data_IF_242266504726
#
_entry.id   IF_242266504726
#
_cell.length_a   1.000
_cell.length_b   1.000
_cell.length_c   1.000
_cell.angle_alpha   90.00
_cell.angle_beta   90.00
_cell.angle_gamma   90.00
#
_symmetry.space_group_name_H-M   'P 1'
#
loop_
_entity.id
_entity.type
_entity.pdbx_description
1 polymer ?
#
# COMPACT_ATOMS: atom_id res chain seq x y z
N UNK A 1 4.44 12.13 8.69
CA UNK A 1 4.73 11.52 10.03
C UNK A 1 5.97 10.84 9.95
N UNK A 2 5.95 10.48 11.19
CA UNK A 2 7.01 9.61 11.79
C UNK A 2 6.66 8.41 12.46
N UNK A 3 7.43 6.89 11.88
CA UNK A 3 7.17 5.68 12.64
C UNK A 3 8.24 5.02 12.90
N UNK A 4 8.41 4.21 14.22
CA UNK A 4 9.83 3.83 14.67
C UNK A 4 9.46 2.08 14.29
N UNK A 5 9.94 1.53 13.27
CA UNK A 5 10.27 -0.10 13.19
C UNK A 5 11.64 -0.21 13.09
N UNK A 6 11.62 -1.32 14.79
CA UNK A 6 12.57 -1.87 14.87
C UNK A 6 14.47 -0.84 15.27
N UNK A 7 13.74 0.24 15.68
CA UNK A 7 14.57 1.45 15.98
C UNK A 7 14.93 2.35 15.13
N UNK A 8 14.13 2.14 14.01
CA UNK A 8 14.85 2.96 12.97
C UNK A 8 13.59 3.64 12.55
N UNK A 9 13.97 5.21 12.64
CA UNK A 9 12.68 6.06 12.39
C UNK A 9 12.69 6.54 11.03
N UNK A 10 11.24 5.83 10.34
CA UNK A 10 10.89 6.13 9.00
C UNK A 10 9.92 7.02 8.91
N UNK A 11 10.01 7.82 7.87
CA UNK A 11 9.09 8.95 8.05
C UNK A 11 8.66 8.41 6.39
N UNK A 12 6.69 8.72 6.92
CA UNK A 12 6.38 8.56 5.89
C UNK A 12 5.10 9.20 5.22
N UNK A 13 4.50 9.49 4.26
CA UNK A 13 3.24 10.30 4.66
C UNK A 13 2.17 9.68 4.16
N UNK A 14 0.45 10.32 4.87
CA UNK A 14 -0.37 10.16 4.43
C UNK A 14 -0.93 11.26 3.87
N UNK A 15 -1.81 10.41 2.85
CA UNK A 15 -2.80 11.37 2.30
C UNK A 15 -4.12 11.09 2.54
N UNK A 16 -4.47 12.28 3.16
CA UNK A 16 -6.26 11.65 4.05
C UNK A 16 -6.46 12.13 5.71
N UNK A 17 -7.03 12.45 6.32
CA UNK A 17 -6.82 13.36 7.48
C UNK A 17 -6.36 12.04 8.51
N UNK A 18 -5.41 11.99 9.33
CA UNK A 18 -5.69 11.20 10.48
C UNK A 18 -6.64 10.98 11.15
N UNK A 19 -6.90 12.09 11.61
CA UNK A 19 -8.28 12.45 12.28
C UNK A 19 -9.56 12.13 12.12
N UNK A 20 -10.30 11.66 12.35
CA UNK A 20 -11.88 12.22 12.17
C UNK A 20 -12.74 13.00 13.58
N UNK A 21 -13.14 13.73 13.20
CA UNK A 21 -14.30 14.19 14.49
C UNK A 21 -15.06 12.79 15.15
N UNK A 22 -15.13 13.16 16.27
CA UNK A 22 -15.80 11.89 17.18
C UNK A 22 -16.34 12.54 18.54
N UNK A 23 -17.45 13.55 18.08
CA UNK A 23 -17.96 14.38 19.27
C UNK A 23 -17.06 15.41 19.32
N UNK A 24 -17.31 15.89 21.14
CA UNK A 24 -16.10 17.03 21.41
C UNK A 24 -14.89 16.46 21.34
N UNK A 25 -14.19 15.60 20.21
CA UNK A 25 -12.83 14.74 20.80
C UNK A 25 -12.40 14.65 18.77
N UNK A 26 -10.81 13.66 19.08
CA UNK A 26 -10.26 13.74 17.64
C UNK A 26 -10.37 12.32 17.30
N UNK A 27 -10.76 10.87 16.43
CA UNK A 27 -10.02 9.71 16.92
C UNK A 27 -9.18 9.58 15.68
N UNK A 28 -7.96 9.04 16.14
CA UNK A 28 -6.78 8.63 15.01
C UNK A 28 -7.48 7.22 13.97
N UNK A 29 -7.60 7.73 12.77
CA UNK A 29 -7.61 6.73 12.00
C UNK A 29 -6.14 5.85 11.63
N UNK A 30 -6.10 4.52 11.98
CA UNK A 30 -5.26 3.55 11.71
C UNK A 30 -5.60 2.86 9.72
N UNK A 31 -5.11 4.20 9.07
CA UNK A 31 -5.46 3.61 7.90
C UNK A 31 -4.47 3.49 7.23
N UNK A 32 -4.23 2.39 6.68
CA UNK A 32 -2.83 2.23 5.73
C UNK A 32 -2.96 2.19 4.39
N UNK A 33 -2.23 3.27 4.02
CA UNK A 33 -2.36 3.00 2.38
C UNK A 33 -1.00 2.66 1.55
N UNK A 34 -0.51 1.67 1.35
CA UNK A 34 0.59 1.44 0.64
C UNK A 34 0.07 1.67 -0.58
N UNK A 35 0.65 2.91 -1.06
CA UNK A 35 0.43 3.31 -2.23
C UNK A 35 2.33 3.19 -3.12
N UNK A 36 2.30 2.52 -3.87
CA UNK A 36 4.03 2.10 -4.49
C UNK A 36 4.30 3.31 -4.71
N UNK A 37 5.58 3.22 -3.92
CA UNK A 37 6.42 4.66 -3.87
C UNK A 37 6.94 5.18 -5.55
N UNK A 38 6.50 5.70 -6.28
CA UNK A 38 6.89 6.06 -7.95
C UNK A 38 8.35 7.02 -7.47
N UNK A 39 8.85 7.11 -8.59
CA UNK A 39 10.55 7.33 -8.16
C UNK A 39 9.98 9.04 -8.36
N UNK A 40 9.72 9.40 -7.19
CA UNK A 40 9.75 10.85 -6.87
C UNK A 40 10.51 11.82 -6.18
N UNK A 41 10.53 13.01 -6.62
CA UNK A 41 11.82 14.02 -5.42
C UNK A 41 11.78 13.56 -4.19
N UNK A 42 10.86 12.75 -3.67
CA UNK A 42 11.18 12.60 -1.74
C UNK A 42 11.23 11.69 -1.15
N UNK A 43 11.75 10.34 -2.62
CA UNK A 43 11.72 9.15 -1.56
C UNK A 43 13.25 9.13 -2.14
N UNK A 44 13.25 7.98 0.06
CA UNK A 44 15.12 7.99 0.12
C UNK A 44 15.08 6.62 -0.68
N UNK A 45 15.50 7.19 -1.57
CA UNK A 45 16.31 6.09 -2.48
C UNK A 45 17.85 5.77 -1.97
N UNK A 46 17.93 4.53 -1.98
CA UNK A 46 19.10 3.76 -1.35
C UNK A 46 19.27 2.37 -2.66
N UNK A 47 20.23 3.01 -3.60
CA UNK A 47 20.73 2.26 -4.84
C UNK A 47 21.04 0.50 -4.56
N UNK A 48 21.97 0.66 -3.60
CA UNK A 48 22.60 0.01 -2.91
C UNK A 48 22.09 -1.18 -2.17
N UNK A 49 20.73 -0.67 -1.40
CA UNK A 49 19.87 -1.65 -1.13
C UNK A 49 19.18 -2.56 -2.40
N UNK A 50 18.57 -1.44 -2.84
CA UNK A 50 17.73 -2.81 -3.86
C UNK A 50 19.30 -3.66 -4.82
N UNK A 51 20.53 -3.07 -5.05
CA UNK A 51 21.35 -4.12 -5.84
C UNK A 51 21.36 -5.53 -4.52
N UNK A 52 21.50 -4.81 -3.49
CA UNK A 52 21.78 -6.06 -2.48
C UNK A 52 20.68 -7.44 -2.08
N UNK A 53 19.36 -6.70 -2.53
CA UNK A 53 18.02 -7.29 -2.37
C UNK A 53 17.93 -8.29 -3.73
N UNK A 54 18.54 -7.40 -4.68
CA UNK A 54 18.21 -7.94 -5.87
C UNK A 54 19.10 -8.68 -6.84
N UNK A 55 20.58 -8.64 -6.49
CA UNK A 55 21.61 -9.46 -6.60
C UNK A 55 21.57 -11.38 -6.76
N UNK A 56 22.19 -11.80 -7.61
CA UNK A 56 21.79 -13.52 -7.30
C UNK A 56 22.19 -14.26 -6.33
N UNK A 57 21.34 -14.51 -5.55
CA UNK A 57 21.67 -15.03 -4.13
C UNK A 57 20.87 -14.16 -2.74
N UNK A 58 20.86 -12.76 -3.36
CA UNK A 58 19.93 -11.36 -2.92
C UNK A 58 18.36 -12.16 -2.42
N UNK A 59 18.01 -11.30 -1.33
CA UNK A 59 16.12 -12.15 -0.97
C UNK A 59 15.65 -11.80 -1.21
N UNK A 60 15.45 -11.10 -2.40
CA UNK A 60 14.55 -10.94 -3.36
C UNK A 60 13.86 -11.92 -4.03
N UNK A 61 14.15 -13.57 -3.90
CA UNK A 61 13.70 -14.78 -4.45
C UNK A 61 13.08 -15.26 -3.50
N UNK A 62 13.23 -15.41 -1.93
CA UNK A 62 12.89 -15.45 -0.90
C UNK A 62 11.60 -14.43 0.07
N UNK A 63 12.11 -13.47 0.05
CA UNK A 63 11.11 -12.63 0.44
C UNK A 63 10.08 -12.65 0.93
N UNK A 64 9.02 -13.13 1.34
CA UNK A 64 7.82 -13.40 1.29
C UNK A 64 7.24 -12.79 2.46
N UNK A 65 6.25 -11.63 3.12
CA UNK A 65 5.64 -11.84 3.69
C UNK A 65 3.89 -11.89 3.75
N UNK A 66 3.43 -12.42 2.75
CA UNK A 66 1.81 -12.96 1.94
C UNK A 66 1.39 -13.86 3.82
N UNK A 67 2.47 -14.81 4.28
CA UNK A 67 2.04 -15.73 5.28
C UNK A 67 1.26 -14.78 7.01
N UNK A 68 2.14 -13.45 6.90
CA UNK A 68 2.03 -12.61 8.07
C UNK A 68 0.78 -11.46 7.85
N UNK A 69 0.06 -11.26 6.49
CA UNK A 69 -0.40 -10.68 6.08
C UNK A 69 -2.03 -10.31 7.04
N UNK A 70 -2.04 -11.57 7.75
CA UNK A 70 -3.52 -12.27 8.70
C UNK A 70 -3.30 -11.36 9.76
N UNK A 71 -2.22 -10.51 10.03
CA UNK A 71 -1.86 -9.73 11.67
C UNK A 71 -2.30 -8.51 11.43
N UNK A 72 -2.46 -8.00 10.02
CA UNK A 72 -2.92 -6.37 9.98
C UNK A 72 -4.33 -5.91 10.96
N UNK A 73 -4.08 -5.02 11.59
CA UNK A 73 -5.28 -4.78 12.50
C UNK A 73 -6.31 -3.65 11.75
N UNK A 74 -5.76 -2.71 10.24
CA UNK A 74 -6.09 -1.50 10.25
C UNK A 74 -7.05 -2.33 8.68
N UNK A 75 -8.40 -1.16 8.62
CA UNK A 75 -8.78 -1.51 7.42
C UNK A 75 -7.76 -1.20 6.17
N UNK A 76 -7.34 -1.83 5.27
CA UNK A 76 -6.27 -2.09 4.03
C UNK A 76 -7.34 -1.83 2.72
N UNK A 77 -6.47 -1.02 1.95
CA UNK A 77 -7.29 -0.61 0.27
C UNK A 77 -6.02 -1.17 -0.49
N UNK A 78 -6.29 -2.59 -1.12
CA UNK A 78 -5.40 -2.99 -2.27
C UNK A 78 -6.15 -2.13 -3.85
N UNK A 79 -4.67 -1.99 -4.45
CA UNK A 79 -5.34 -1.66 -6.08
C UNK A 79 -4.33 -2.17 -6.78
N UNK A 80 -5.06 -2.87 -7.74
CA UNK A 80 -4.43 -3.75 -8.58
C UNK A 80 -4.93 -3.17 -10.31
N UNK A 81 -3.96 -3.03 -10.92
CA UNK A 81 -4.03 -2.92 -12.52
C UNK A 81 -4.27 -4.47 -13.11
N UNK A 82 -4.71 -4.36 -13.98
CA UNK A 82 -5.27 -6.07 -14.58
C UNK A 82 -4.26 -6.53 -15.79
N UNK A 83 -3.46 -5.01 -16.62
CA UNK A 83 -2.70 -5.18 -17.56
C UNK A 83 -1.09 -4.89 -16.99
N UNK A 84 -1.28 -5.45 -15.27
CA UNK A 84 0.15 -5.07 -14.94
C UNK A 84 1.15 -6.08 -15.60
N UNK A 85 2.57 -5.64 -16.19
CA UNK A 85 3.35 -6.77 -16.76
C UNK A 85 4.23 -7.15 -16.08
N UNK A 86 4.52 -6.58 -14.66
CA UNK A 86 5.53 -7.06 -13.75
C UNK A 86 4.74 -7.75 -12.28
N UNK A 87 3.88 -7.45 -12.30
CA UNK A 87 2.91 -8.22 -11.32
C UNK A 87 1.62 -8.52 -11.48
N UNK A 88 1.41 -9.79 -12.12
CA UNK A 88 0.24 -10.27 -13.02
C UNK A 88 -1.22 -10.07 -11.67
N UNK A 89 -2.38 -9.63 -11.70
CA UNK A 89 -3.70 -9.03 -10.77
C UNK A 89 -3.75 -10.57 -9.66
N UNK A 90 -3.31 -11.25 -10.28
CA UNK A 90 -3.84 -12.66 -9.00
C UNK A 90 -2.55 -12.21 -7.94
N UNK A 91 -1.93 -12.07 -7.92
CA UNK A 91 -1.09 -11.63 -6.72
C UNK A 91 -1.52 -10.16 -6.31
N UNK A 92 -2.18 -9.42 -6.29
CA UNK A 92 -2.90 -8.59 -5.91
C UNK A 92 -3.94 -9.69 -5.23
N UNK A 93 -4.76 -10.58 -5.64
CA UNK A 93 -5.70 -11.06 -5.40
C UNK A 93 -5.45 -11.90 -4.56
N UNK A 94 -4.64 -12.63 -4.06
CA UNK A 94 -3.62 -13.17 -3.22
C UNK A 94 -3.31 -12.60 -2.05
N UNK A 95 -2.62 -11.42 -1.92
CA UNK A 95 -2.52 -10.51 -0.95
C UNK A 95 -4.17 -10.01 -0.51
N UNK A 96 -5.37 -9.54 -1.18
CA UNK A 96 -6.52 -9.35 -0.52
C UNK A 96 -6.84 -10.37 0.40
N UNK A 97 -6.92 -11.66 -0.26
CA UNK A 97 -6.76 -12.85 0.24
C UNK A 97 -6.70 -13.46 1.41
N UNK A 98 -5.30 -12.78 1.34
CA UNK A 98 -4.47 -13.19 2.84
C UNK A 98 -4.87 -12.00 4.33
N UNK A 99 -5.34 -11.25 3.48
CA UNK A 99 -5.52 -10.39 4.61
C UNK A 99 -6.93 -10.46 5.20
N UNK A 100 -7.26 -9.60 6.81
CA UNK A 100 -8.46 -10.41 6.83
C UNK A 100 -9.81 -9.55 6.24
N UNK A 101 -10.94 -10.41 6.21
CA UNK A 101 -12.03 -10.00 4.87
C UNK A 101 -12.76 -9.13 5.73
N UNK A 102 -12.32 -8.42 6.83
CA UNK A 102 -13.31 -7.49 7.70
C UNK A 102 -13.06 -6.38 7.13
N UNK A 103 -11.54 -6.49 7.23
CA UNK A 103 -10.45 -5.14 6.95
C UNK A 103 -10.17 -4.72 5.45
N UNK A 104 -10.42 -5.20 4.73
CA UNK A 104 -9.63 -5.25 2.92
C UNK A 104 -10.92 -4.99 2.06
N UNK A 105 -10.36 -3.91 1.46
CA UNK A 105 -11.18 -3.61 0.17
C UNK A 105 -10.14 -4.17 -1.04
N UNK A 106 -10.57 -4.50 -1.99
CA UNK A 106 -9.38 -4.86 -2.99
C UNK A 106 -10.79 -4.63 -4.40
N UNK A 107 -10.09 -3.49 -5.09
CA UNK A 107 -10.01 -2.69 -6.50
C UNK A 107 -9.33 -3.22 -7.49
N UNK A 108 -10.05 -4.05 -8.88
CA UNK A 108 -9.13 -4.10 -9.79
C UNK A 108 -9.14 -3.36 -10.80
N UNK A 109 -8.20 -2.78 -11.52
CA UNK A 109 -8.36 -2.20 -12.63
C UNK A 109 -8.23 -2.47 -14.03
N UNK A 110 -9.64 -2.33 -15.18
CA UNK A 110 -9.48 -2.44 -16.03
C UNK A 110 -8.43 -1.43 -16.89
N UNK A 111 -7.28 -2.14 -17.93
CA UNK A 111 -6.74 -0.78 -18.90
C UNK A 111 -5.60 -0.23 -18.06
N UNK A 112 -5.37 -0.85 -16.92
CA UNK A 112 -4.07 -0.46 -16.28
C UNK A 112 -3.13 -1.54 -15.86
N UNK A 113 -1.95 -0.78 -16.29
CA UNK A 113 -0.58 -1.49 -15.67
C UNK A 113 -0.33 -1.39 -13.88
N UNK A 114 0.56 -1.39 -13.88
CA UNK A 114 1.44 -1.38 -12.80
C UNK A 114 1.57 -0.22 -12.23
N UNK A 115 0.84 0.77 -12.50
CA UNK A 115 0.86 2.07 -11.62
C UNK A 115 -0.83 2.62 -11.77
N UNK A 116 -1.62 2.30 -11.07
CA UNK A 116 -3.29 2.67 -10.91
C UNK A 116 -3.20 4.35 -11.22
N UNK A 117 -2.48 4.90 -10.41
CA UNK A 117 -2.78 5.99 -10.59
C UNK A 117 -2.43 7.01 -11.50
N UNK A 118 -1.19 7.16 -12.22
CA UNK A 118 -0.69 7.54 -13.39
C UNK A 118 -2.17 6.74 -14.76
N UNK A 119 -1.86 5.57 -14.78
CA UNK A 119 -3.34 5.23 -15.59
C UNK A 119 -4.68 5.02 -15.56
N UNK A 120 -5.17 5.45 -14.45
CA UNK A 120 -6.88 6.19 -14.05
C UNK A 120 -6.54 6.85 -12.90
N UNK A 121 -6.27 8.10 -13.18
CA UNK A 121 -6.01 9.35 -12.32
C UNK A 121 -7.79 9.58 -11.04
N UNK A 122 -8.38 9.73 -11.99
CA UNK A 122 -10.24 10.05 -11.67
C UNK A 122 -10.81 9.27 -11.11
N UNK A 123 -10.78 8.08 -11.55
CA UNK A 123 -11.22 6.61 -10.79
C UNK A 123 -10.05 6.18 -9.43
N UNK A 124 -8.89 6.54 -9.37
CA UNK A 124 -8.49 6.11 -8.10
C UNK A 124 -8.56 6.75 -7.18
N UNK A 125 -8.04 8.10 -7.37
CA UNK A 125 -8.45 9.06 -6.60
C UNK A 125 -9.98 9.36 -5.91
N UNK A 126 -10.67 8.36 -6.74
CA UNK A 126 -12.10 8.34 -6.37
C UNK A 126 -12.09 7.23 -5.32
N UNK A 127 -11.50 6.19 -5.93
CA UNK A 127 -11.68 4.70 -4.61
C UNK A 127 -10.74 5.18 -3.49
N UNK A 128 -9.66 5.98 -3.74
CA UNK A 128 -8.89 6.50 -2.28
C UNK A 128 -9.61 6.66 -1.17
N UNK A 129 -9.90 8.07 -1.91
CA UNK A 129 -11.10 9.15 -1.16
C UNK A 129 -11.99 8.12 -0.57
N UNK A 130 -13.16 7.40 -0.82
CA UNK A 130 -13.95 6.89 -0.59
C UNK A 130 -13.33 5.96 0.39
N UNK A 131 -12.47 5.55 0.68
CA UNK A 131 -11.76 4.03 1.26
C UNK A 131 -11.54 5.20 2.69
N UNK A 132 -11.09 6.32 2.62
CA UNK A 132 -10.33 7.20 3.32
C UNK A 132 -11.36 7.89 4.84
N UNK A 133 -12.56 8.46 3.49
CA UNK A 133 -13.83 9.14 4.04
C UNK A 133 -14.87 7.98 5.01
N UNK A 134 -14.77 6.28 4.88
CA UNK A 134 -15.35 5.88 5.01
C UNK A 134 -15.03 4.93 6.83
N UNK A 135 -13.20 5.41 6.91
CA UNK A 135 -13.00 4.95 8.32
C UNK A 135 -13.51 5.92 9.31
#
# INVERSE_FOLDING_TARGET
>A
MQVTVNGVRLFFDVEGAKFVADGPAMREKPTLLLLHGGPERRAVNRPEVLHWFTRPGGEAHSFDMLGDLHRIQCPTLVLGGEDDPMLPIECQADIAAALPQHLVQFERFADCGHAVVPDAPERAMAVIRDFIERQ
#
